data_IF_408173212362
#
_entry.id   IF_408173212362
#
_cell.length_a   1.000
_cell.length_b   1.000
_cell.length_c   1.000
_cell.angle_alpha   90.00
_cell.angle_beta   90.00
_cell.angle_gamma   90.00
#
_symmetry.space_group_name_H-M   'P 1'
#
loop_
_entity.id
_entity.type
_entity.pdbx_description
1 polymer ?
#
# COMPACT_ATOMS: atom_id res chain seq x y z
N UNK A 1 -22.93 -9.13 3.46
CA UNK A 1 -22.37 -6.92 4.29
C UNK A 1 -21.09 -7.20 5.18
N UNK A 2 -21.79 -7.79 6.71
CA UNK A 2 -20.84 -7.54 7.67
C UNK A 2 -19.76 -8.84 7.35
N UNK A 3 -19.74 -9.55 7.04
CA UNK A 3 -18.75 -11.18 6.74
C UNK A 3 -17.80 -10.26 5.71
N UNK A 4 -18.93 -9.57 4.63
CA UNK A 4 -17.55 -9.54 3.52
C UNK A 4 -16.62 -8.47 3.96
N UNK A 5 -17.03 -7.24 4.65
CA UNK A 5 -16.38 -6.57 5.13
C UNK A 5 -15.40 -7.03 6.05
N UNK A 6 -15.49 -7.87 6.59
CA UNK A 6 -14.58 -8.06 7.53
C UNK A 6 -13.38 -9.01 6.80
N UNK A 7 -13.77 -10.15 5.60
CA UNK A 7 -13.04 -10.84 4.74
C UNK A 7 -12.07 -9.69 3.80
N UNK A 8 -12.62 -8.73 3.74
CA UNK A 8 -12.40 -7.10 2.79
C UNK A 8 -10.99 -6.75 3.82
N UNK A 9 -11.13 -6.41 5.04
CA UNK A 9 -10.57 -5.69 5.54
C UNK A 9 -9.27 -6.62 5.61
N UNK A 10 -9.09 -7.96 6.17
CA UNK A 10 -8.40 -9.19 5.83
C UNK A 10 -7.64 -9.46 5.06
N UNK A 11 -7.85 -9.58 3.60
CA UNK A 11 -7.61 -10.01 2.28
C UNK A 11 -6.15 -8.91 2.55
N UNK A 12 -5.73 -7.70 2.12
CA UNK A 12 -4.24 -7.15 2.25
C UNK A 12 -3.36 -7.65 3.25
N UNK A 13 -3.89 -7.91 4.43
CA UNK A 13 -2.96 -8.58 5.42
C UNK A 13 -2.39 -10.12 5.01
N UNK A 14 -3.68 -10.43 4.37
CA UNK A 14 -2.83 -11.92 3.72
C UNK A 14 -2.28 -11.58 2.72
N UNK A 15 -2.19 -11.28 2.13
CA UNK A 15 -1.21 -10.51 0.91
C UNK A 15 0.22 -10.72 1.17
N UNK A 16 0.31 -9.35 2.74
CA UNK A 16 1.74 -9.36 3.25
C UNK A 16 2.06 -10.87 3.96
N UNK A 17 1.30 -11.68 4.88
CA UNK A 17 1.36 -12.37 4.99
C UNK A 17 2.01 -13.85 4.30
N UNK A 18 1.10 -13.87 3.42
CA UNK A 18 1.77 -15.03 2.44
C UNK A 18 2.96 -14.61 1.36
N UNK A 19 2.87 -13.67 1.49
CA UNK A 19 4.41 -12.96 1.07
C UNK A 19 5.69 -13.30 1.78
N UNK A 20 5.58 -12.99 3.15
CA UNK A 20 6.34 -13.53 4.10
C UNK A 20 6.51 -14.52 4.63
N UNK A 21 5.59 -15.81 4.62
CA UNK A 21 5.83 -16.78 4.59
C UNK A 21 6.61 -17.60 3.41
N UNK A 22 7.19 -16.69 2.66
CA UNK A 22 8.16 -17.50 1.36
C UNK A 22 9.61 -17.50 2.23
N UNK A 23 9.58 -17.12 2.78
CA UNK A 23 11.19 -17.55 3.86
C UNK A 23 11.26 -18.83 4.37
N UNK A 24 10.29 -19.77 4.43
CA UNK A 24 10.31 -20.43 5.04
C UNK A 24 9.86 -21.79 4.26
N UNK A 25 9.72 -21.66 2.76
CA UNK A 25 10.20 -22.37 1.32
C UNK A 25 11.65 -21.98 1.05
N UNK A 26 12.42 -20.53 1.17
CA UNK A 26 13.01 -20.53 0.07
C UNK A 26 14.22 -20.80 0.78
N UNK A 27 15.26 -20.91 -0.09
CA UNK A 27 16.49 -21.94 0.69
C UNK A 27 17.68 -20.29 0.27
N UNK A 28 17.57 -19.64 -0.45
CA UNK A 28 18.20 -18.66 -0.91
C UNK A 28 17.54 -17.12 -0.84
N UNK A 29 17.90 -15.91 -0.97
CA UNK A 29 17.61 -14.53 -1.19
C UNK A 29 17.25 -14.43 -2.58
N UNK A 30 15.93 -13.17 -2.55
CA UNK A 30 15.66 -13.18 -4.10
C UNK A 30 16.66 -12.57 -5.23
N UNK A 31 16.53 -13.31 -5.91
CA UNK A 31 17.51 -12.73 -7.37
C UNK A 31 17.35 -10.92 -7.53
N UNK A 32 18.62 -10.18 -7.60
CA UNK A 32 17.88 -8.82 -8.04
C UNK A 32 16.90 -8.48 -9.43
N UNK A 33 16.84 -9.77 -10.73
CA UNK A 33 15.57 -9.27 -11.58
C UNK A 33 14.79 -9.89 -11.09
N UNK A 34 14.35 -10.60 -10.18
CA UNK A 34 12.99 -10.95 -9.07
C UNK A 34 12.93 -9.99 -8.39
N UNK A 35 13.36 -9.17 -8.08
CA UNK A 35 13.43 -8.15 -6.59
C UNK A 35 12.77 -6.98 -8.02
N UNK A 36 13.34 -6.64 -8.42
CA UNK A 36 12.98 -5.72 -9.68
C UNK A 36 11.39 -6.28 -10.53
N UNK A 37 11.34 -6.97 -10.60
CA UNK A 37 10.06 -7.46 -11.14
C UNK A 37 8.72 -7.60 -10.31
N UNK A 38 9.08 -8.10 -8.80
CA UNK A 38 7.70 -8.07 -7.88
C UNK A 38 8.21 -6.24 -7.48
N UNK A 39 8.81 -5.58 -7.18
CA UNK A 39 8.72 -4.28 -7.17
C UNK A 39 8.29 -3.19 -8.12
N UNK A 40 8.66 -3.41 -9.32
CA UNK A 40 7.85 -3.26 -10.16
C UNK A 40 6.34 -3.41 -10.48
N UNK A 41 6.45 -4.73 -10.28
CA UNK A 41 4.33 -5.25 -10.21
C UNK A 41 3.67 -3.93 -9.05
N UNK A 42 4.15 -3.96 -7.78
CA UNK A 42 3.52 -3.56 -7.01
C UNK A 42 3.24 -1.92 -7.16
N UNK A 43 4.17 -1.39 -7.76
CA UNK A 43 4.42 -0.03 -8.06
C UNK A 43 3.62 0.08 -9.33
N UNK A 44 2.81 -0.51 -10.07
CA UNK A 44 1.90 -0.76 -11.44
C UNK A 44 0.55 -0.85 -11.01
N UNK A 45 0.38 -1.73 -9.73
CA UNK A 45 -1.00 -2.33 -8.93
C UNK A 45 -1.31 -0.55 -8.36
N UNK A 46 0.12 -0.37 -7.65
CA UNK A 46 -0.32 0.51 -6.44
C UNK A 46 -1.08 2.26 -7.64
N UNK A 47 -0.22 2.35 -8.30
CA UNK A 47 -0.82 3.40 -9.22
C UNK A 47 -2.00 3.34 -10.02
N UNK A 48 -2.01 1.94 -10.14
CA UNK A 48 -4.01 1.91 -10.93
C UNK A 48 -4.84 2.10 -9.77
N UNK A 49 -4.34 1.66 -8.91
CA UNK A 49 -5.41 1.79 -7.53
C UNK A 49 -5.72 3.27 -6.93
N UNK A 50 -4.67 4.23 -6.94
CA UNK A 50 -4.67 5.15 -6.46
C UNK A 50 -5.66 6.13 -7.34
N UNK A 51 -5.49 5.43 -8.89
CA UNK A 51 -6.05 6.60 -9.76
C UNK A 51 -7.65 5.67 -9.78
N UNK A 52 -7.94 4.71 -9.97
CA UNK A 52 -9.31 3.94 -10.16
C UNK A 52 -9.98 3.94 -8.72
N UNK A 53 -9.56 3.43 -8.07
CA UNK A 53 -10.29 3.12 -6.67
C UNK A 53 -10.41 4.57 -5.95
N UNK A 54 -9.31 5.38 -6.27
CA UNK A 54 -9.55 6.52 -4.89
C UNK A 54 -10.09 7.68 -5.47
N UNK A 55 -8.69 8.40 -6.53
CA UNK A 55 -8.77 9.96 -6.88
C UNK A 55 -10.36 9.88 -7.61
N UNK A 56 -10.48 8.89 -8.57
CA UNK A 56 -12.12 8.93 -9.32
C UNK A 56 -13.36 8.99 -8.72
N UNK A 57 -13.52 8.07 -7.47
CA UNK A 57 -14.46 7.91 -6.77
C UNK A 57 -14.19 9.49 -6.28
N UNK A 58 -12.83 9.85 -5.67
CA UNK A 58 -13.29 11.05 -4.94
C UNK A 58 -13.64 12.62 -5.58
N UNK A 59 -13.18 12.29 -6.89
CA UNK A 59 -14.40 13.34 -7.98
C UNK A 59 -15.24 13.04 -8.20
N UNK A 60 -15.64 11.99 -8.14
CA UNK A 60 -17.12 11.84 -8.52
C UNK A 60 -18.27 12.33 -7.34
N UNK A 61 -17.46 11.73 -6.26
CA UNK A 61 -18.26 12.87 -5.11
C UNK A 61 -18.27 13.72 -4.78
N UNK A 62 -17.71 14.37 -5.70
CA UNK A 62 -17.34 16.27 -5.66
C UNK A 62 -18.20 16.78 -6.84
N UNK A 63 -18.44 16.19 -7.74
CA UNK A 63 -19.50 16.67 -8.96
C UNK A 63 -20.54 18.17 -8.77
N UNK A 64 -21.25 18.10 -7.42
CA UNK A 64 -21.73 18.87 -6.90
C UNK A 64 -21.21 20.23 -6.81
N UNK A 65 -19.68 20.25 -6.90
CA UNK A 65 -18.76 21.32 -7.00
C UNK A 65 -18.64 21.77 -8.57
N UNK A 66 -19.34 21.19 -9.54
CA UNK A 66 -18.60 21.88 -11.08
C UNK A 66 -17.26 21.51 -11.46
N UNK A 67 -17.42 23.11 -11.77
CA UNK A 67 -15.63 22.70 -12.52
C UNK A 67 -14.61 22.76 -11.52
N UNK A 68 -15.00 22.97 -10.46
CA UNK A 68 -14.04 22.94 -8.73
C UNK A 68 -14.29 21.79 -8.10
N UNK A 69 -14.90 20.33 -9.33
CA UNK A 69 -14.97 18.94 -8.36
C UNK A 69 -13.43 18.45 -8.27
N UNK A 70 -12.17 18.74 -8.29
CA UNK A 70 -10.56 18.35 -8.55
C UNK A 70 -10.47 18.78 -7.37
N UNK A 71 -11.15 20.07 -7.11
CA UNK A 71 -10.60 20.79 -5.67
C UNK A 71 -10.12 20.04 -4.40
N UNK A 72 -11.53 18.96 -3.16
CA UNK A 72 -10.79 18.14 -2.72
C UNK A 72 -9.97 16.84 -3.00
N UNK A 73 -9.98 16.72 -4.04
CA UNK A 73 -9.01 15.59 -4.46
C UNK A 73 -7.47 15.97 -5.02
N UNK A 74 -7.29 17.04 -5.53
CA UNK A 74 -6.21 17.75 -5.26
C UNK A 74 -5.25 18.41 -3.64
N UNK A 75 -6.30 19.15 -3.10
CA UNK A 75 -5.92 19.28 -1.21
C UNK A 75 -5.59 17.54 -0.42
N UNK A 76 -6.63 17.06 -0.57
CA UNK A 76 -6.29 15.42 -0.19
C UNK A 76 -5.21 14.76 -0.50
N UNK A 77 -4.64 14.94 -1.64
CA UNK A 77 -3.87 14.43 -2.78
C UNK A 77 -2.60 14.97 -2.05
N UNK A 78 -2.27 16.09 -1.57
CA UNK A 78 -1.14 17.04 -1.52
C UNK A 78 -0.83 16.65 0.28
N UNK A 79 -2.03 16.57 0.75
CA UNK A 79 -2.20 16.21 2.12
C UNK A 79 -1.65 15.02 2.35
N UNK A 80 -1.90 14.09 1.86
CA UNK A 80 -1.38 12.60 2.00
C UNK A 80 0.40 12.48 1.82
N UNK A 81 0.85 12.72 0.18
CA UNK A 81 1.94 13.14 0.07
C UNK A 81 2.84 13.79 1.28
N UNK A 82 2.40 15.05 2.28
CA UNK A 82 3.01 16.04 2.99
C UNK A 82 2.97 15.16 4.04
N UNK A 83 2.16 14.24 4.33
CA UNK A 83 1.82 13.19 5.81
C UNK A 83 2.94 12.42 5.64
N UNK A 84 3.40 11.46 4.60
CA UNK A 84 4.15 10.76 4.36
C UNK A 84 5.52 11.16 4.51
N UNK A 85 6.00 12.12 3.97
CA UNK A 85 7.11 13.29 4.11
C UNK A 85 7.16 13.44 5.09
N UNK A 86 6.41 13.88 6.01
CA UNK A 86 6.67 14.09 7.69
C UNK A 86 6.63 13.29 8.29
N UNK A 87 6.27 12.26 8.30
CA UNK A 87 6.68 10.54 9.00
C UNK A 87 8.22 9.98 8.32
N UNK A 88 8.77 10.14 7.02
CA UNK A 88 9.96 9.53 6.76
C UNK A 88 10.74 10.51 7.78
N UNK A 89 10.54 11.84 7.46
CA UNK A 89 11.47 12.80 8.44
C UNK A 89 11.42 12.58 9.65
N UNK A 90 10.60 12.15 10.84
CA UNK A 90 10.40 11.78 12.04
C UNK A 90 10.82 10.59 12.43
N UNK A 91 10.43 9.51 11.88
CA UNK A 91 10.56 8.22 11.83
C UNK A 91 11.85 7.25 11.67
N UNK A 92 12.48 6.92 12.27
CA UNK A 92 14.17 6.28 12.21
C UNK A 92 13.39 5.32 11.42
N UNK A 93 13.62 5.17 9.64
CA UNK A 93 13.49 3.94 8.99
C UNK A 93 14.51 3.46 8.05
N UNK A 94 14.82 2.82 7.00
CA UNK A 94 15.40 2.05 6.51
C UNK A 94 14.97 1.31 5.46
N UNK A 95 15.73 1.99 4.02
CA UNK A 95 15.20 1.08 2.80
C UNK A 95 15.82 0.38 2.54
N UNK A 96 16.04 -0.91 1.95
CA UNK A 96 16.29 -1.94 1.76
C UNK A 96 17.85 -2.15 1.29
N UNK A 97 18.06 -0.76 -0.19
CA UNK A 97 19.33 -1.32 -0.80
C UNK A 97 20.01 0.56 0.21
N UNK A 98 20.11 1.11 1.25
CA UNK A 98 20.26 1.95 1.58
C UNK A 98 21.02 1.60 2.74
N UNK A 99 21.95 2.33 2.97
CA UNK A 99 23.74 2.47 4.30
C UNK A 99 22.86 3.32 4.92
N UNK A 100 22.28 4.49 4.96
CA UNK A 100 21.72 5.52 5.66
C UNK A 100 20.39 5.33 6.32
N UNK A 101 20.39 5.35 7.46
CA UNK A 101 19.02 5.66 7.76
C UNK A 101 17.79 6.76 7.72
N UNK A 102 17.17 6.79 7.79
CA UNK A 102 16.37 7.91 7.35
C UNK A 102 15.34 8.28 8.73
N UNK A 103 14.80 9.57 8.50
CA UNK A 103 14.05 10.00 9.67
C UNK A 103 15.16 10.75 11.33
N UNK A 104 14.80 10.69 12.36
CA UNK A 104 15.54 10.82 13.42
C UNK A 104 16.54 10.23 13.56
N UNK A 105 17.73 10.93 14.22
CA UNK A 105 18.88 9.57 14.86
C UNK A 105 18.54 8.54 15.69
N UNK A 106 18.69 7.61 15.72
CA UNK A 106 18.29 6.23 16.39
C UNK A 106 19.19 5.16 16.64
N UNK A 107 18.86 4.34 17.65
CA UNK A 107 20.07 3.41 17.93
C UNK A 107 18.81 1.81 17.48
N UNK A 108 18.17 2.45 16.68
CA UNK A 108 17.37 0.64 16.18
C UNK A 108 17.99 0.22 15.69
N UNK A 109 18.23 -1.19 15.76
CA UNK A 109 18.68 -2.14 14.80
C UNK A 109 17.94 -1.96 13.40
N UNK A 110 19.20 -2.19 12.65
CA UNK A 110 19.09 -2.20 11.07
C UNK A 110 17.41 -3.04 10.42
N UNK A 111 17.54 -4.21 10.97
CA UNK A 111 16.25 -4.56 10.85
C UNK A 111 15.12 -4.59 11.50
N UNK A 112 14.72 -3.40 12.48
CA UNK A 112 13.70 -2.97 13.06
C UNK A 112 13.14 -1.62 12.22
N UNK A 113 14.87 -1.08 11.28
CA UNK A 113 14.34 -0.12 10.67
C UNK A 113 13.60 -0.19 9.63
N UNK A 114 14.22 -1.72 8.89
CA UNK A 114 13.47 -2.09 7.63
C UNK A 114 12.31 -2.27 7.78
N UNK A 115 11.62 -3.04 8.83
CA UNK A 115 10.47 -3.33 9.15
C UNK A 115 9.25 -2.25 9.62
N UNK A 116 9.69 -1.41 9.84
CA UNK A 116 9.22 0.42 10.40
C UNK A 116 9.04 1.07 8.76
N UNK A 117 9.95 0.83 7.74
CA UNK A 117 9.97 1.48 6.43
C UNK A 117 8.18 0.64 5.92
N UNK A 118 8.12 -0.60 5.57
CA UNK A 118 7.00 -0.80 5.16
C UNK A 118 5.89 -0.99 6.36
N UNK A 119 5.68 -0.88 7.30
CA UNK A 119 4.94 -0.76 8.11
C UNK A 119 4.36 0.97 7.97
N UNK A 120 5.15 1.48 7.52
CA UNK A 120 4.50 3.31 7.28
C UNK A 120 3.87 3.41 6.52
N UNK A 121 4.03 2.26 5.16
CA UNK A 121 3.65 2.32 3.75
C UNK A 121 1.78 1.76 4.34
N UNK A 122 2.27 0.26 5.01
CA UNK A 122 1.04 -0.19 4.98
C UNK A 122 -0.02 0.33 5.81
N UNK A 123 -0.20 1.65 6.49
CA UNK A 123 -0.98 2.58 7.15
C UNK A 123 -2.21 3.57 6.05
N UNK A 124 -1.58 3.76 5.27
CA UNK A 124 -2.49 4.63 3.61
C UNK A 124 -3.30 3.54 3.41
N UNK A 125 -2.11 2.14 3.08
CA UNK A 125 -2.92 0.81 2.14
C UNK A 125 -4.57 0.40 3.04
N UNK A 126 -4.08 0.58 4.19
CA UNK A 126 -5.53 -0.18 5.46
C UNK A 126 -6.17 1.28 5.31
N UNK A 127 -6.29 2.34 5.53
CA UNK A 127 -6.93 3.52 5.23
C UNK A 127 -7.69 3.02 4.14
N UNK A 128 -6.78 3.14 2.85
CA UNK A 128 -7.91 3.40 1.52
C UNK A 128 -8.79 2.21 2.04
N UNK A 129 -8.33 1.07 2.00
CA UNK A 129 -9.73 0.31 2.19
C UNK A 129 -10.21 0.12 2.96
N UNK A 130 -10.17 0.71 4.43
CA UNK A 130 -11.02 1.40 5.34
C UNK A 130 -12.19 2.57 4.59
N UNK A 131 -11.79 2.98 4.10
CA UNK A 131 -12.46 4.80 3.65
C UNK A 131 -13.57 4.17 2.44
N UNK A 132 -13.25 3.36 1.46
CA UNK A 132 -13.68 2.53 0.71
C UNK A 132 -15.07 1.63 1.18
N UNK A 133 -14.78 0.57 1.97
CA UNK A 133 -15.19 -0.36 2.63
C UNK A 133 -16.57 0.90 3.96
N UNK A 134 -16.03 1.79 4.35
CA UNK A 134 -16.82 2.74 4.87
C UNK A 134 -18.28 3.24 4.32
N UNK A 135 -17.66 3.77 2.71
CA UNK A 135 -18.31 4.50 1.57
C UNK A 135 -19.48 3.16 1.45
N UNK A 136 -19.28 2.24 1.06
CA UNK A 136 -19.99 1.11 0.85
C UNK A 136 -21.11 0.82 2.14
N UNK A 137 -20.57 0.39 3.06
CA UNK A 137 -21.41 0.54 4.62
C UNK A 137 -22.43 1.83 4.85
N UNK A 138 -21.97 2.88 3.98
CA UNK A 138 -22.80 4.36 4.42
C UNK A 138 -23.81 4.84 3.26
N UNK A 139 -23.73 3.57 2.01
CA UNK A 139 -25.04 4.14 1.26
C UNK A 139 -24.39 4.80 -0.04
N UNK A 140 -22.99 5.57 -0.22
CA UNK A 140 -22.00 5.88 -1.49
C UNK A 140 -22.42 5.87 -2.74
N UNK A 141 -22.88 6.67 -3.34
CA UNK A 141 -23.42 5.98 -4.87
C UNK A 141 -22.19 5.58 -5.91
N UNK A 142 -21.18 6.61 -5.58
CA UNK A 142 -20.05 6.30 -5.65
C UNK A 142 -19.15 5.19 -5.63
N UNK A 143 -19.30 4.40 -4.79
CA UNK A 143 -18.56 2.81 -4.01
C UNK A 143 -19.27 1.64 -4.21
N UNK A 144 -19.03 0.84 -4.61
CA UNK A 144 -19.63 -0.34 -4.96
C UNK A 144 -18.74 -1.34 -3.95
N UNK A 145 -19.43 -2.60 -3.45
CA UNK A 145 -18.96 -3.61 -3.36
C UNK A 145 -18.18 -3.90 -3.55
N UNK A 146 -18.21 -4.36 -4.92
CA UNK A 146 -17.84 -5.45 -5.94
C UNK A 146 -15.74 -4.21 -6.06
N UNK A 147 -16.18 -2.92 -5.90
CA UNK A 147 -15.09 -1.88 -6.15
C UNK A 147 -14.01 -2.00 -4.81
N UNK A 148 -14.87 -2.14 -3.77
CA UNK A 148 -13.81 -2.16 -2.59
C UNK A 148 -13.37 -3.95 -2.62
N UNK A 149 -13.73 -4.81 -3.00
CA UNK A 149 -12.98 -5.96 -3.05
C UNK A 149 -11.94 -6.06 -4.39
N UNK A 150 -12.21 -5.40 -5.13
CA UNK A 150 -11.48 -5.05 -6.56
C UNK A 150 -9.67 -4.30 -5.37
N UNK A 151 -9.81 -3.27 -5.01
CA UNK A 151 -8.96 -2.62 -4.34
C UNK A 151 -8.34 -3.39 -2.95
N UNK A 152 -9.53 -4.17 -2.54
CA UNK A 152 -8.71 -5.06 -1.21
C UNK A 152 -7.72 -6.44 -2.06
N UNK A 153 -8.56 -6.77 -2.84
CA UNK A 153 -7.63 -7.89 -3.89
C UNK A 153 -5.95 -7.19 -4.53
N UNK A 154 -5.95 -6.10 -5.19
CA UNK A 154 -4.98 -5.43 -5.40
C UNK A 154 -4.11 -4.90 -4.46
N UNK A 155 -4.49 -4.38 -3.44
CA UNK A 155 -3.81 -4.22 -2.53
C UNK A 155 -2.98 -5.50 -1.79
N UNK A 156 -3.61 -6.62 -1.66
CA UNK A 156 -3.28 -8.06 -1.66
C UNK A 156 -2.58 -8.51 -2.29
N UNK A 157 -2.37 -8.72 -3.56
CA UNK A 157 -1.39 -8.80 -4.76
C UNK A 157 -0.10 -8.09 -4.61
N UNK A 158 -0.08 -6.58 -4.20
CA UNK A 158 1.24 -6.28 -4.36
C UNK A 158 1.56 -6.17 -2.55
N UNK A 159 1.06 -6.53 -1.37
CA UNK A 159 1.67 -6.81 -0.51
C UNK A 159 2.04 -8.40 -0.70
N UNK A 160 1.73 -9.21 -1.14
CA UNK A 160 2.60 -10.40 -1.35
C UNK A 160 4.34 -9.93 -1.40
N UNK A 161 4.43 -9.36 -2.58
CA UNK A 161 5.71 -8.81 -2.58
C UNK A 161 6.28 -8.28 -1.63
N UNK A 162 5.70 -7.41 -1.05
CA UNK A 162 6.08 -6.49 0.47
C UNK A 162 6.52 -7.60 1.26
N UNK A 163 5.73 -8.35 1.51
CA UNK A 163 5.90 -9.53 2.85
C UNK A 163 7.72 -10.18 2.79
N UNK A 164 7.11 -10.79 1.73
CA UNK A 164 8.55 -11.18 0.77
C UNK A 164 9.78 -10.43 1.05
N UNK A 165 9.99 -9.28 0.72
CA UNK A 165 10.80 -8.25 0.60
C UNK A 165 11.23 -8.07 2.09
N UNK A 166 10.41 -7.95 2.92
CA UNK A 166 11.04 -7.67 4.43
C UNK A 166 11.59 -8.97 5.09
N UNK A 167 10.49 -10.13 5.11
CA UNK A 167 11.13 -11.50 5.88
C UNK A 167 12.43 -12.33 5.26
N UNK A 168 12.72 -11.92 3.60
CA UNK A 168 13.96 -12.83 3.43
C UNK A 168 15.41 -11.89 3.66
N UNK A 169 15.36 -10.79 3.74
CA UNK A 169 16.83 -10.32 4.40
C UNK A 169 16.40 -10.35 5.58
N UNK A 170 15.64 -10.33 6.57
CA UNK A 170 15.35 -10.56 8.26
C UNK A 170 16.14 -12.22 8.19
N UNK A 171 16.01 -12.81 7.40
CA UNK A 171 16.51 -14.35 7.69
C UNK A 171 18.00 -14.15 7.32
N UNK A 172 18.22 -13.23 6.21
CA UNK A 172 19.70 -13.20 5.17
C UNK A 172 20.51 -12.55 6.56
N UNK A 173 20.40 -11.55 7.32
CA UNK A 173 20.83 -11.46 8.53
C UNK A 173 20.53 -12.11 9.84
N UNK A 174 20.56 -13.27 9.38
CA UNK A 174 20.97 -14.16 10.61
C UNK A 174 19.41 -13.99 11.88
N UNK A 175 18.53 -13.96 11.38
CA UNK A 175 17.13 -14.06 12.05
C UNK A 175 16.92 -15.60 11.44
N UNK A 176 16.15 -16.33 12.78
CA UNK A 176 15.42 -17.55 12.27
C UNK A 176 14.08 -17.41 11.44
N UNK A 177 13.76 -18.51 10.95
CA UNK A 177 12.58 -18.34 9.86
C UNK A 177 11.55 -18.30 10.58
N UNK A 178 11.06 -18.33 11.60
CA UNK A 178 9.87 -17.75 12.45
C UNK A 178 9.85 -16.55 12.89
N UNK A 179 11.24 -16.06 13.55
CA UNK A 179 11.02 -14.52 14.01
C UNK A 179 11.70 -14.12 12.25
N UNK A 180 11.72 -13.89 10.83
CA UNK A 180 11.79 -13.55 9.78
C UNK A 180 10.36 -13.54 9.40
N UNK A 181 9.60 -14.16 9.31
CA UNK A 181 8.32 -14.60 8.96
C UNK A 181 7.43 -13.44 9.98
N UNK A 182 7.46 -13.74 11.58
CA UNK A 182 6.84 -12.71 12.40
C UNK A 182 6.87 -11.59 11.96
N UNK A 183 8.32 -10.88 11.44
CA UNK A 183 8.45 -9.54 11.23
C UNK A 183 7.79 -9.12 9.98
N UNK A 184 7.22 -10.01 8.85
CA UNK A 184 6.97 -9.63 7.62
C UNK A 184 5.23 -9.29 8.20
N UNK A 185 5.12 -10.65 8.92
CA UNK A 185 3.86 -10.60 9.60
C UNK A 185 3.18 -8.92 10.31
N UNK A 186 3.94 -8.46 11.66
CA UNK A 186 3.61 -7.89 12.12
C UNK A 186 4.28 -6.33 10.96
N UNK A 187 4.84 -6.28 9.96
CA UNK A 187 4.24 -5.00 9.30
C UNK A 187 2.95 -4.74 8.61
N UNK A 188 2.51 -5.74 8.34
CA UNK A 188 0.92 -5.51 7.81
C UNK A 188 0.10 -5.58 8.57
N UNK A 189 0.39 -6.25 9.73
CA UNK A 189 -0.78 -6.21 10.97
C UNK A 189 -1.51 -4.84 10.85
N UNK A 190 -0.24 -3.58 10.33
CA UNK A 190 -1.17 -2.03 10.67
C UNK A 190 -2.65 -1.93 9.42
N UNK A 191 -2.25 -2.75 8.53
CA UNK A 191 -3.65 -2.59 7.63
C UNK A 191 -4.80 -3.08 7.90
N UNK A 192 -5.05 -4.03 8.53
CA UNK A 192 -6.69 -4.25 9.31
C UNK A 192 -7.18 -3.32 10.87
N UNK A 193 -5.81 -2.85 11.15
CA UNK A 193 -6.25 -1.75 12.02
C UNK A 193 -6.45 -0.91 11.75
N UNK A 194 -5.70 0.12 10.37
CA UNK A 194 -5.93 1.15 9.77
C UNK A 194 -7.27 1.30 9.16
N UNK A 195 -7.87 -0.12 8.52
CA UNK A 195 -9.34 -0.64 8.01
C UNK A 195 -10.20 0.00 9.08
N UNK A 196 -9.85 -0.77 10.05
CA UNK A 196 -11.22 -1.15 11.23
C UNK A 196 -11.27 -0.03 11.78
N UNK A 197 -10.38 1.38 12.02
CA UNK A 197 -10.26 2.40 12.57
C UNK A 197 -11.07 3.53 11.79
N UNK A 198 -10.98 3.45 10.36
CA UNK A 198 -11.74 4.44 9.38
C UNK A 198 -12.68 3.94 9.52
N UNK A 199 -13.33 2.73 9.86
CA UNK A 199 -14.65 2.40 9.52
C UNK A 199 -15.14 2.67 10.07
N UNK A 200 -14.74 2.44 12.04
CA UNK A 200 -15.62 2.92 13.34
C UNK A 200 -15.46 4.31 13.40
N UNK A 201 -14.94 5.16 12.58
CA UNK A 201 -15.09 6.53 12.54
C UNK A 201 -15.57 6.86 11.34
N UNK A 202 -16.67 6.11 10.39
CA UNK A 202 -16.97 6.00 9.08
C UNK A 202 -18.23 7.74 9.39
N UNK A 203 -19.21 7.41 10.39
CA UNK A 203 -20.05 8.56 10.28
C UNK A 203 -19.71 10.05 10.57
N UNK A 204 -18.72 9.95 11.05
CA UNK A 204 -17.60 11.24 11.55
C UNK A 204 -16.99 12.03 9.61
N UNK A 205 -16.56 10.62 9.29
CA UNK A 205 -15.52 10.69 7.99
C UNK A 205 -16.02 11.01 7.01
N UNK A 206 -17.77 10.73 6.57
CA UNK A 206 -18.67 10.98 5.01
C UNK A 206 -18.24 12.44 4.53
N UNK A 207 -18.59 13.62 5.46
CA UNK A 207 -18.22 14.58 5.24
C UNK A 207 -17.17 15.36 3.83
N UNK A 208 -16.15 14.40 4.16
CA UNK A 208 -15.10 14.74 4.35
C UNK A 208 -14.11 13.54 3.37
N UNK A 209 -14.79 12.85 2.87
CA UNK A 209 -14.77 11.34 2.10
C UNK A 209 -13.50 11.57 0.99
N UNK A 210 -13.70 12.47 0.27
CA UNK A 210 -13.07 12.81 -0.91
C UNK A 210 -12.05 13.19 -0.57
N UNK A 211 -11.92 14.08 0.05
CA UNK A 211 -10.44 14.65 0.81
C UNK A 211 -9.55 13.19 1.49
N UNK A 212 -10.37 12.00 2.29
CA UNK A 212 -9.58 11.09 2.76
C UNK A 212 -9.10 9.38 1.43
N UNK A 213 -9.80 10.02 0.32
CA UNK A 213 -9.85 9.02 -0.82
C UNK A 213 -8.20 9.32 -1.35
N UNK A 214 -8.30 10.88 -1.97
CA UNK A 214 -7.61 11.63 -2.39
C UNK A 214 -6.30 11.72 -1.52
N UNK A 215 -5.97 11.55 -0.06
CA UNK A 215 -4.98 11.45 1.20
C UNK A 215 -4.52 10.01 1.34
N UNK A 216 -5.40 9.06 0.76
CA UNK A 216 -4.53 7.73 0.81
C UNK A 216 -4.14 7.30 -0.69
N UNK A 217 -4.66 7.91 -1.64
CA UNK A 217 -4.10 7.71 -2.76
C UNK A 217 -2.87 9.13 -3.38
N UNK A 218 -2.55 10.03 -2.46
CA UNK A 218 -1.49 10.82 -2.24
C UNK A 218 -0.38 10.23 -1.83
N UNK A 219 -0.53 9.60 -0.15
CA UNK A 219 0.71 8.62 0.45
C UNK A 219 0.98 7.44 -0.48
N UNK A 220 -0.13 6.69 -1.08
CA UNK A 220 0.46 5.79 -1.62
C UNK A 220 1.41 6.10 -3.42
N UNK A 221 0.94 6.94 -3.91
CA UNK A 221 1.64 7.83 -4.79
C UNK A 221 3.25 8.15 -4.19
N UNK A 222 3.01 8.79 -3.03
CA UNK A 222 4.70 8.98 -2.67
C UNK A 222 5.37 7.54 -2.23
N UNK A 223 4.93 6.66 -1.83
CA UNK A 223 5.64 5.53 -1.83
C UNK A 223 6.07 4.70 -2.78
N UNK A 224 5.33 4.79 -4.30
CA UNK A 224 5.42 4.67 -5.43
C UNK A 224 6.52 5.18 -6.17
N UNK A 225 6.59 6.59 -5.72
CA UNK A 225 7.75 7.54 -6.29
C UNK A 225 8.94 7.63 -5.56
N UNK A 226 9.05 7.43 -4.46
CA UNK A 226 10.21 7.74 -3.02
C UNK A 226 10.99 6.56 -3.68
N UNK A 227 10.14 4.85 -3.41
CA UNK A 227 10.85 3.51 -3.03
C UNK A 227 10.24 2.86 -4.27
N UNK A 228 9.63 2.60 -4.36
CA UNK A 228 9.14 1.58 -5.76
C UNK A 228 9.77 1.69 -6.85
N UNK A 229 9.82 3.37 -7.45
CA UNK A 229 10.43 3.19 -8.54
C UNK A 229 11.95 3.33 -8.71
N UNK A 230 12.55 3.99 -7.79
CA UNK A 230 13.81 4.12 -7.71
C UNK A 230 14.33 2.01 -7.21
N UNK A 231 13.99 1.46 -6.80
CA UNK A 231 14.38 0.23 -6.58
C UNK A 231 13.81 -0.66 -7.55
N UNK A 232 13.13 -0.75 -8.17
CA UNK A 232 12.56 -1.01 -10.23
C UNK A 232 13.59 -1.02 -10.53
N UNK A 233 14.26 0.06 -10.61
CA UNK A 233 15.31 0.56 -11.49
C UNK A 233 16.59 0.66 -11.35
N UNK A 234 17.16 0.07 -10.21
CA UNK A 234 18.40 -0.40 -9.41
C UNK A 234 19.41 -0.89 -10.15
N UNK A 235 20.40 -0.66 -10.25
CA UNK A 235 21.76 -1.11 -10.85
C UNK A 235 21.55 -1.35 -12.31
N UNK A 236 22.00 -2.29 -12.97
CA UNK A 236 22.48 -2.45 -14.62
C UNK A 236 21.17 -2.01 -15.42
N UNK A 237 21.04 -1.36 -16.48
CA UNK A 237 19.85 -1.22 -16.82
C UNK A 237 19.57 -2.45 -17.53
N UNK A 238 17.26 -2.43 -17.16
CA UNK A 238 16.49 -3.80 -17.41
C UNK A 238 15.08 -2.70 -17.53
N UNK A 239 14.62 -3.77 -18.80
CA UNK A 239 13.29 -3.50 -18.94
C UNK A 239 11.82 -4.16 -18.14
N UNK A 240 12.98 -5.52 -17.17
CA UNK A 240 11.84 -5.90 -16.08
C UNK A 240 11.06 -5.44 -15.34
N UNK A 241 11.50 -4.11 -14.69
CA UNK A 241 10.79 -3.24 -13.87
C UNK A 241 9.98 -2.65 -14.28
N UNK A 242 10.04 -1.76 -15.41
CA UNK A 242 8.99 -1.36 -16.54
C UNK A 242 7.70 -2.27 -16.91
N UNK A 243 8.58 -3.34 -17.53
CA UNK A 243 6.97 -5.13 -18.13
C UNK A 243 6.51 -5.03 -16.79
N UNK A 244 6.73 -5.01 -15.65
CA UNK A 244 6.16 -5.82 -14.77
C UNK A 244 4.74 -4.76 -14.03
N UNK A 245 5.71 -3.55 -13.85
CA UNK A 245 4.77 -2.45 -14.11
C UNK A 245 3.84 -2.38 -14.69
N UNK A 246 3.81 -2.31 -16.04
CA UNK A 246 2.69 -2.54 -16.94
C UNK A 246 2.10 -3.81 -16.59
N UNK A 247 2.56 -4.84 -16.58
CA UNK A 247 1.62 -6.18 -16.20
C UNK A 247 0.37 -5.40 -14.79
N UNK A 248 1.18 -5.07 -13.90
CA UNK A 248 0.90 -4.74 -12.34
C UNK A 248 -0.07 -3.36 -12.84
N UNK A 249 0.01 -2.36 -13.22
CA UNK A 249 -0.99 -1.79 -13.85
C UNK A 249 -2.32 -2.26 -14.41
N UNK A 250 -2.25 -3.06 -15.40
CA UNK A 250 -2.69 -3.26 -16.29
C UNK A 250 -4.29 -4.19 -15.56
N UNK A 251 -3.69 -4.99 -14.85
CA UNK A 251 -4.09 -6.27 -13.99
C UNK A 251 -5.14 -5.48 -12.97
N UNK A 252 -4.63 -4.24 -12.21
CA UNK A 252 -5.46 -3.33 -11.39
C UNK A 252 -6.23 -2.82 -11.82
N UNK A 253 -6.19 -2.03 -13.34
CA UNK A 253 -7.47 -1.43 -13.91
C UNK A 253 -8.36 -2.43 -14.56
N UNK A 254 -7.65 -3.82 -15.04
CA UNK A 254 -8.74 -4.85 -14.95
C UNK A 254 -9.40 -5.24 -14.44
N UNK A 255 -8.78 -5.14 -12.67
CA UNK A 255 -9.77 -5.63 -11.76
C UNK A 255 -11.31 -4.44 -11.73
N UNK A 256 -10.25 -3.61 -11.72
CA UNK A 256 -11.13 -2.07 -10.60
C UNK A 256 -12.43 -1.99 -12.03
N UNK A 257 -12.18 -2.24 -13.09
CA UNK A 257 -13.32 -1.83 -13.92
C UNK A 257 -14.30 -3.30 -14.46
N UNK A 258 -13.60 -4.37 -13.96
CA UNK A 258 -15.05 -5.25 -14.40
C UNK A 258 -15.35 -5.95 -13.01
N UNK A 259 -14.88 -5.54 -11.77
CA UNK A 259 -15.80 -5.73 -10.53
C UNK A 259 -16.03 -4.07 -10.38
N UNK A 260 -15.82 -2.96 -9.57
CA UNK A 260 -16.60 -2.11 -9.87
C UNK A 260 -17.80 -1.35 -10.37
#
# INVERSE_FOLDING_TARGET
>A
MQKEVVSGLLIPFLGTSLGAACVCFMKHDLSRGVQRALTGFAAGVMTAASIWSLIIPAMGMSERLGKLAFLPAVIGFWFGILFLLLLDSLIPHLHMNSEKAEGLPSKLARTTMMVLAVTLHNIPEGMAVGIVYAGVLTGSADMTAGGALALALGIAIQNFPEGAIISMPLHAEGKSKGKAFSGGVLSGAVEPLGALLTILSASRLLPVMPYLLSFAAGAMIYVVVEELIPEMSEGEHSNIGVILFSVGFTLMMILDVALG
#
